data_IF_908170842528
#
_entry.id   IF_908170842528
#
_cell.length_a   1.000
_cell.length_b   1.000
_cell.length_c   1.000
_cell.angle_alpha   90.00
_cell.angle_beta   90.00
_cell.angle_gamma   90.00
#
_symmetry.space_group_name_H-M   'P 1'
#
loop_
_entity.id
_entity.type
_entity.pdbx_description
1 polymer ?
#
# COMPACT_ATOMS: atom_id res chain seq x y z
N UNK A 1 2.33 1.94 -29.82
CA UNK A 1 2.40 1.99 -29.38
C UNK A 1 3.21 2.40 -29.01
N UNK A 2 2.79 2.33 -28.76
CA UNK A 2 3.22 2.92 -28.23
C UNK A 2 2.85 2.87 -27.64
N UNK A 3 3.48 3.07 -27.39
CA UNK A 3 3.56 3.08 -27.13
C UNK A 3 3.68 2.96 -26.39
N UNK A 4 3.87 3.08 -26.11
CA UNK A 4 3.92 3.23 -25.62
C UNK A 4 4.43 3.36 -25.05
N UNK A 5 4.53 3.06 -25.43
CA UNK A 5 4.92 3.27 -24.52
C UNK A 5 5.29 3.33 -23.81
N UNK A 6 5.32 3.28 -23.35
CA UNK A 6 5.28 3.31 -22.78
C UNK A 6 5.62 2.67 -21.84
N UNK A 7 5.84 2.87 -21.70
CA UNK A 7 6.02 2.21 -21.32
C UNK A 7 6.41 1.77 -20.45
N UNK A 8 6.76 1.67 -20.00
CA UNK A 8 7.19 0.97 -19.26
C UNK A 8 7.24 0.72 -18.91
N UNK A 9 7.37 0.22 -18.41
CA UNK A 9 6.83 -0.54 -18.64
C UNK A 9 6.45 -0.98 -17.59
N UNK A 10 6.18 -0.83 -17.79
CA UNK A 10 5.32 -1.05 -17.39
C UNK A 10 3.99 -1.28 -17.78
N UNK A 11 4.16 -1.18 -17.64
CA UNK A 11 3.11 -0.76 -18.05
C UNK A 11 2.50 -0.47 -18.60
N UNK A 12 2.01 -0.37 -18.74
CA UNK A 12 2.03 -0.18 -19.07
C UNK A 12 1.16 0.06 -19.45
N UNK A 13 1.33 0.88 -19.40
CA UNK A 13 0.57 1.36 -20.35
C UNK A 13 -0.54 1.60 -20.41
N UNK A 14 -0.16 1.93 -20.78
CA UNK A 14 -0.78 2.86 -20.92
C UNK A 14 -1.28 3.39 -21.04
N UNK A 15 -1.92 3.35 -21.08
CA UNK A 15 -1.78 3.82 -21.06
C UNK A 15 -2.84 4.77 -21.04
N UNK A 16 -2.59 4.59 -21.35
CA UNK A 16 -3.60 5.62 -21.16
C UNK A 16 -3.82 5.89 -20.64
N UNK A 17 -3.45 6.37 -20.71
CA UNK A 17 -3.97 7.03 -20.30
C UNK A 17 -4.46 8.20 -20.69
N UNK A 18 -5.61 8.24 -20.38
CA UNK A 18 -6.27 9.70 -20.51
C UNK A 18 -5.34 10.07 -19.43
N UNK A 19 -5.43 11.45 -19.49
CA UNK A 19 -4.32 12.33 -18.62
C UNK A 19 -4.75 11.67 -16.90
N UNK A 20 -6.06 11.19 -16.78
CA UNK A 20 -5.46 11.20 -15.03
C UNK A 20 -4.78 9.93 -14.22
N UNK A 21 -4.20 9.28 -16.00
CA UNK A 21 -3.16 7.93 -15.59
C UNK A 21 -2.01 8.06 -15.12
N UNK A 22 -1.38 8.82 -14.75
CA UNK A 22 -0.25 8.55 -14.47
C UNK A 22 -0.03 9.37 -13.31
N UNK A 23 0.54 8.22 -11.94
CA UNK A 23 0.57 8.34 -10.52
C UNK A 23 2.28 8.43 -10.25
N UNK A 24 2.97 9.14 -9.56
CA UNK A 24 4.00 9.16 -9.08
C UNK A 24 4.11 8.84 -8.50
N UNK A 25 5.03 7.65 -8.31
CA UNK A 25 6.11 6.73 -7.09
C UNK A 25 6.33 7.12 -6.16
N UNK A 26 6.17 6.97 -5.01
CA UNK A 26 6.55 7.85 -3.48
C UNK A 26 7.50 7.00 -2.77
N UNK A 27 7.00 5.48 -3.27
CA UNK A 27 7.15 4.52 -2.13
C UNK A 27 7.38 3.37 -2.38
N UNK A 28 7.09 2.68 -1.20
CA UNK A 28 7.25 0.86 -0.75
C UNK A 28 6.44 0.20 0.38
N UNK A 29 5.77 0.03 0.50
CA UNK A 29 5.66 -1.51 1.34
C UNK A 29 6.80 -2.78 1.46
N UNK A 30 7.08 -3.30 2.23
CA UNK A 30 7.98 -4.41 2.26
C UNK A 30 7.93 -5.33 3.06
N UNK A 31 8.12 -6.24 2.83
CA UNK A 31 7.29 -7.43 3.90
C UNK A 31 8.26 -8.73 3.29
N UNK A 32 8.44 -9.69 4.33
CA UNK A 32 9.09 -10.66 4.96
C UNK A 32 8.21 -11.95 5.15
N UNK A 33 7.22 -11.74 5.60
CA UNK A 33 6.45 -12.48 6.26
C UNK A 33 5.67 -13.13 5.24
N UNK A 34 5.29 -12.87 3.97
CA UNK A 34 4.56 -13.50 3.14
C UNK A 34 5.65 -14.53 2.33
N UNK A 35 6.66 -14.10 1.89
CA UNK A 35 7.59 -14.76 1.05
C UNK A 35 9.14 -14.69 1.83
N UNK A 36 10.15 -15.67 2.04
CA UNK A 36 11.21 -15.15 2.62
C UNK A 36 12.39 -14.49 2.02
N UNK A 37 11.90 -14.64 0.61
CA UNK A 37 12.99 -13.47 -0.42
C UNK A 37 12.68 -11.82 -0.01
N UNK A 38 10.74 -11.80 -0.17
CA UNK A 38 10.62 -10.39 0.30
C UNK A 38 9.36 -10.52 -0.98
N UNK A 39 8.58 -9.44 -0.71
CA UNK A 39 7.29 -8.56 -1.26
C UNK A 39 7.65 -7.45 -1.45
N UNK A 40 7.56 -6.62 -2.10
CA UNK A 40 6.54 -5.51 -2.04
C UNK A 40 5.66 -4.97 -2.92
N UNK A 41 5.54 -4.13 -2.25
CA UNK A 41 4.34 -3.36 -3.06
C UNK A 41 4.57 -1.72 -3.20
N UNK A 42 4.34 -1.07 -4.39
CA UNK A 42 4.51 -0.07 -4.33
C UNK A 42 3.60 0.56 -4.45
N UNK A 43 4.15 2.47 -3.99
CA UNK A 43 2.88 3.14 -3.25
C UNK A 43 2.95 4.06 -4.28
N UNK A 44 1.87 4.83 -4.68
CA UNK A 44 2.04 6.10 -6.08
C UNK A 44 1.01 6.96 -4.69
N UNK A 45 1.05 8.59 -5.28
CA UNK A 45 0.29 9.30 -4.85
C UNK A 45 -1.09 9.02 -5.18
N UNK A 46 -2.09 9.05 -3.54
CA UNK A 46 -3.39 8.71 -3.79
C UNK A 46 -3.62 7.79 -2.73
N UNK A 47 -4.69 7.13 -3.22
CA UNK A 47 -5.44 6.16 -2.02
C UNK A 47 -4.70 4.56 -2.14
N UNK A 48 -4.31 3.91 -1.17
CA UNK A 48 -4.31 2.56 -1.63
C UNK A 48 -5.09 2.22 -0.34
N UNK A 49 -5.78 1.13 -0.61
CA UNK A 49 -6.90 0.25 0.14
C UNK A 49 -5.74 -0.89 0.37
N UNK A 50 -5.90 -1.62 1.54
CA UNK A 50 -5.35 -2.77 1.63
C UNK A 50 -6.02 -4.00 2.32
N UNK A 51 -6.09 -4.75 2.39
CA UNK A 51 -6.96 -5.74 2.39
C UNK A 51 -7.01 -7.41 2.03
N UNK A 52 -7.88 -7.92 2.40
CA UNK A 52 -7.98 -9.54 1.66
C UNK A 52 -8.54 -9.92 1.19
N UNK A 53 -9.66 -8.37 0.14
CA UNK A 53 -10.60 -9.00 -0.66
C UNK A 53 -9.35 -8.21 -2.05
N UNK A 54 -9.93 -9.05 -3.41
CA UNK A 54 -8.77 -8.89 -4.27
C UNK A 54 -9.44 -7.54 -4.91
N UNK A 55 -10.34 -7.21 -4.80
CA UNK A 55 -10.53 -5.37 -4.93
C UNK A 55 -9.50 -4.63 -4.45
N UNK A 56 -8.80 -5.11 -3.21
CA UNK A 56 -7.83 -3.97 -2.50
C UNK A 56 -6.32 -4.09 -3.46
N UNK A 57 -6.34 -2.42 -3.38
CA UNK A 57 -4.93 -2.44 -3.98
C UNK A 57 -4.19 -2.86 -3.76
N UNK A 58 -4.02 -2.96 -2.51
CA UNK A 58 -2.63 -3.66 -1.76
C UNK A 58 -3.29 -5.27 -1.31
N UNK A 59 -3.48 -6.27 -1.91
CA UNK A 59 -4.02 -7.55 -1.73
C UNK A 59 -3.41 -8.41 -0.82
N UNK A 60 -3.88 -8.78 0.62
CA UNK A 60 -2.70 -9.31 1.42
C UNK A 60 -3.88 -10.74 1.78
N UNK A 61 -3.26 -12.03 1.37
CA UNK A 61 -4.30 -13.30 1.82
C UNK A 61 -3.68 -13.84 3.20
N UNK A 62 -3.69 -13.39 3.90
CA UNK A 62 -3.02 -13.85 5.15
C UNK A 62 -4.00 -13.87 6.63
N UNK A 63 -3.88 -15.07 7.14
CA UNK A 63 -5.04 -14.85 8.36
C UNK A 63 -4.72 -13.27 8.87
N UNK A 64 -6.04 -12.91 10.20
CA UNK A 64 -6.13 -11.94 10.43
C UNK A 64 -5.88 -10.83 9.93
N UNK A 65 -6.48 -10.94 8.65
CA UNK A 65 -6.53 -9.82 7.62
C UNK A 65 -7.77 -9.51 7.36
N UNK A 66 -8.88 -8.41 7.19
CA UNK A 66 -9.79 -8.46 6.72
C UNK A 66 -10.32 -7.75 5.49
N UNK A 67 -11.23 -7.85 4.81
CA UNK A 67 -11.38 -7.85 3.15
C UNK A 67 -10.86 -6.15 3.04
N UNK A 68 -11.66 -5.61 3.94
CA UNK A 68 -11.14 -4.22 3.72
C UNK A 68 -10.81 -3.52 4.93
N UNK A 69 -9.33 -3.57 5.37
CA UNK A 69 -8.64 -3.76 6.54
C UNK A 69 -8.08 -2.27 7.28
N UNK A 70 -7.76 -1.76 5.48
CA UNK A 70 -6.71 -0.04 5.88
C UNK A 70 -6.72 0.44 4.70
N UNK A 71 -6.73 1.68 4.81
CA UNK A 71 -5.95 2.82 3.92
C UNK A 71 -5.15 3.15 4.29
N UNK A 72 -4.39 3.36 3.04
CA UNK A 72 -3.14 4.13 2.76
C UNK A 72 -2.92 5.36 2.08
N UNK A 73 -3.01 6.34 2.36
CA UNK A 73 -3.40 8.01 1.54
C UNK A 73 -1.97 8.37 1.45
N UNK A 74 -1.20 8.84 -0.04
CA UNK A 74 -0.33 9.53 0.25
C UNK A 74 -0.63 11.07 -0.44
N UNK A 75 -0.87 12.02 0.39
CA UNK A 75 -1.02 13.78 0.03
C UNK A 75 -0.41 14.73 0.61
N UNK A 76 0.09 15.30 -0.32
CA UNK A 76 1.01 16.72 0.51
C UNK A 76 2.21 16.70 1.03
N UNK A 77 2.65 15.52 0.74
CA UNK A 77 4.22 14.81 0.94
C UNK A 77 4.09 13.86 2.36
N UNK A 78 2.50 13.69 2.49
CA UNK A 78 2.57 12.78 3.73
C UNK A 78 2.13 11.35 3.62
N UNK A 79 2.42 10.38 3.90
CA UNK A 79 1.62 9.13 4.55
C UNK A 79 0.93 8.96 5.52
N UNK A 80 -0.78 9.09 5.32
CA UNK A 80 -1.59 8.73 6.07
C UNK A 80 -2.21 7.53 6.32
N UNK A 81 -1.85 6.58 6.96
CA UNK A 81 -2.79 5.61 7.09
C UNK A 81 -3.83 5.28 8.18
N UNK A 82 -4.80 5.11 7.99
CA UNK A 82 -6.42 4.67 8.91
C UNK A 82 -6.52 3.43 8.66
N UNK A 83 -7.31 2.92 9.84
CA UNK A 83 -7.55 1.51 9.95
C UNK A 83 -9.62 1.26 9.58
N UNK A 84 -9.95 0.21 9.03
CA UNK A 84 -11.18 0.45 8.26
C UNK A 84 -12.21 -0.49 9.27
N UNK A 85 -11.92 -0.28 10.26
CA UNK A 85 -12.96 -0.86 11.56
C UNK A 85 -12.84 -2.87 11.32
N UNK A 86 -11.39 -2.72 10.84
CA UNK A 86 -10.63 -4.06 10.66
C UNK A 86 -11.17 -5.03 11.81
N UNK A 87 -11.13 -6.27 11.74
CA UNK A 87 -11.36 -7.04 12.65
C UNK A 87 -10.45 -6.92 14.01
N UNK A 88 -9.45 -7.06 13.78
CA UNK A 88 -7.93 -7.22 14.69
C UNK A 88 -7.26 -6.23 14.90
N UNK A 89 -7.67 -4.78 13.98
CA UNK A 89 -6.70 -3.90 14.10
C UNK A 89 -6.04 -3.53 13.09
N UNK A 90 -5.06 -2.59 12.98
CA UNK A 90 -4.08 -2.07 12.49
C UNK A 90 -3.33 -1.53 13.25
N UNK A 91 -1.85 -1.87 13.33
CA UNK A 91 -0.74 -1.30 14.16
C UNK A 91 0.46 -0.63 13.82
N UNK A 92 1.22 0.35 14.10
CA UNK A 92 2.47 1.11 13.74
C UNK A 92 3.27 0.81 14.71
N UNK A 93 4.45 0.34 14.75
CA UNK A 93 5.14 0.46 15.28
C UNK A 93 5.08 -0.60 16.56
N UNK A 94 3.80 -1.87 16.69
CA UNK A 94 3.26 -2.00 17.82
C UNK A 94 2.22 -1.49 18.24
N UNK A 95 1.67 0.06 18.11
CA UNK A 95 0.95 0.65 18.89
C UNK A 95 -0.27 0.38 17.87
N UNK A 96 -1.31 0.06 18.37
CA UNK A 96 -2.43 0.13 17.92
C UNK A 96 -2.85 1.57 17.37
N UNK A 97 -3.45 1.65 16.35
CA UNK A 97 -3.91 3.02 15.58
C UNK A 97 -5.86 2.85 16.16
N UNK A 98 -6.01 4.25 16.59
CA UNK A 98 -7.16 4.60 16.80
C UNK A 98 -8.23 5.11 15.57
N UNK A 99 -7.56 6.20 14.72
CA UNK A 99 -7.65 6.53 14.09
C UNK A 99 -7.13 7.32 12.54
N UNK A 100 -6.09 8.39 12.25
CA UNK A 100 -5.93 8.12 11.22
C UNK A 100 -4.62 8.45 11.86
N UNK A 101 -2.79 8.09 11.35
CA UNK A 101 -1.60 8.39 11.79
C UNK A 101 -0.68 8.67 10.78
N UNK A 102 0.11 9.55 10.98
CA UNK A 102 0.84 10.02 10.13
C UNK A 102 2.01 9.49 9.96
N UNK A 103 2.69 8.52 8.78
CA UNK A 103 4.23 7.72 8.70
C UNK A 103 5.04 8.25 8.12
N UNK A 104 6.18 7.87 8.70
CA UNK A 104 7.49 8.34 8.35
C UNK A 104 8.65 6.73 7.81
N UNK A 105 9.11 7.07 7.09
CA UNK A 105 10.14 6.42 6.82
C UNK A 105 10.20 5.31 7.91
N UNK A 106 10.28 3.97 7.55
CA UNK A 106 10.90 3.03 8.46
C UNK A 106 9.90 2.53 9.55
N UNK A 107 9.14 2.96 9.48
CA UNK A 107 7.57 2.78 9.68
C UNK A 107 6.99 1.68 9.56
N UNK A 108 6.70 0.11 10.94
CA UNK A 108 6.22 -0.62 10.31
C UNK A 108 5.16 -0.57 10.57
N UNK A 109 3.99 -1.30 9.80
CA UNK A 109 2.97 -1.44 9.83
C UNK A 109 2.35 -3.32 10.00
N UNK A 110 1.54 -3.36 10.72
CA UNK A 110 1.17 -4.43 10.62
C UNK A 110 -0.51 -4.99 11.03
N UNK A 111 -0.65 -5.45 9.84
CA UNK A 111 -2.23 -6.15 9.53
C UNK A 111 -1.99 -7.56 9.49
N UNK A 112 -3.22 -8.20 10.46
CA UNK A 112 -2.92 -9.24 10.61
C UNK A 112 -1.97 -9.59 11.20
N UNK A 113 -0.92 -11.16 11.18
CA UNK A 113 -0.27 -11.55 11.30
C UNK A 113 1.32 -10.70 10.55
N UNK A 114 0.89 -9.73 9.48
CA UNK A 114 1.99 -9.10 8.59
C UNK A 114 2.83 -8.05 9.19
N UNK A 115 3.72 -8.04 8.74
CA UNK A 115 4.48 -6.29 9.07
C UNK A 115 5.25 -5.96 7.60
N UNK A 116 4.86 -4.89 7.88
CA UNK A 116 5.03 -4.29 6.68
C UNK A 116 6.02 -3.00 6.91
N UNK A 117 7.32 -2.98 5.85
CA UNK A 117 7.69 -1.37 6.30
C UNK A 117 7.61 -0.89 5.19
N UNK A 118 7.21 0.36 5.73
CA UNK A 118 7.39 1.58 4.67
C UNK A 118 8.56 1.75 4.53
N UNK A 119 8.89 2.10 3.00
CA UNK A 119 10.10 2.83 2.78
C UNK A 119 10.11 3.95 1.56
N UNK A 120 10.07 5.11 1.87
CA UNK A 120 9.91 6.44 1.52
C UNK A 120 11.03 6.30 0.35
N UNK A 121 10.68 7.36 -1.12
CA UNK A 121 11.38 8.16 -1.84
C UNK A 121 12.09 9.13 -0.87
#
# INVERSE_FOLDING_TARGET
>A
RSDKTMIYGGTSTQESVSGAGIRKLVGWLVTYDINPAGVDFKLFVGRHKIGRSNASDIVIQQPGVSDDHAVLLYREDKFILQDMLSTNGTFVNEEPIDDKVVLKNDDIIRVGSINLKLKTI
#
